data_IF_186943075746
#
_entry.id   IF_186943075746
#
_cell.length_a   1.000
_cell.length_b   1.000
_cell.length_c   1.000
_cell.angle_alpha   90.00
_cell.angle_beta   90.00
_cell.angle_gamma   90.00
#
_symmetry.space_group_name_H-M   'P 1'
#
loop_
_entity.id
_entity.type
_entity.pdbx_description
1 polymer ?
#
# COMPACT_ATOMS: atom_id res chain seq x y z
N UNK A 1 17.87 -48.68 7.45
CA UNK A 1 17.57 -47.28 7.61
C UNK A 1 18.66 -46.47 6.49
N UNK A 2 19.70 -46.76 6.53
CA UNK A 2 20.24 -46.08 5.65
C UNK A 2 20.55 -45.52 4.12
N UNK A 3 19.44 -46.27 3.64
CA UNK A 3 19.23 -46.37 1.98
C UNK A 3 18.11 -44.61 1.61
N UNK A 4 17.28 -45.14 2.52
CA UNK A 4 15.88 -43.94 2.95
C UNK A 4 16.70 -42.20 2.97
N UNK A 5 17.50 -42.31 4.20
CA UNK A 5 18.15 -41.18 4.26
C UNK A 5 19.00 -40.41 2.99
N UNK A 6 20.07 -41.82 2.48
CA UNK A 6 20.91 -41.16 1.00
C UNK A 6 19.63 -41.15 0.13
N UNK A 7 18.77 -41.38 0.08
CA UNK A 7 17.64 -41.09 -1.34
C UNK A 7 17.37 -39.35 -0.90
N UNK A 8 17.09 -39.15 -0.29
CA UNK A 8 16.33 -37.64 0.55
C UNK A 8 17.78 -37.02 0.44
N UNK A 9 18.74 -37.05 0.16
CA UNK A 9 19.62 -36.19 0.42
C UNK A 9 20.53 -35.70 -0.95
N UNK A 10 20.41 -37.12 -1.98
CA UNK A 10 20.40 -36.92 -3.39
C UNK A 10 18.86 -36.33 -3.71
N UNK A 11 17.85 -36.56 -3.64
CA UNK A 11 16.93 -35.69 -4.13
C UNK A 11 16.98 -34.36 -3.59
N UNK A 12 17.35 -34.00 -3.04
CA UNK A 12 17.44 -32.34 -2.19
C UNK A 12 18.69 -31.82 -2.94
N UNK A 13 19.71 -32.48 -2.93
CA UNK A 13 21.03 -31.82 -3.91
C UNK A 13 20.30 -31.84 -5.11
N UNK A 14 19.84 -32.23 -5.73
CA UNK A 14 18.90 -32.38 -7.21
C UNK A 14 18.28 -31.19 -7.73
N UNK A 15 17.73 -31.16 -6.60
CA UNK A 15 16.56 -29.98 -6.65
C UNK A 15 17.07 -28.50 -6.49
N UNK A 16 18.08 -28.42 -5.81
CA UNK A 16 19.23 -27.20 -5.26
C UNK A 16 20.19 -27.32 -6.86
N UNK A 17 20.39 -27.53 -7.29
CA UNK A 17 21.34 -27.66 -8.75
C UNK A 17 19.91 -27.15 -9.76
N UNK A 18 19.05 -27.66 -9.89
CA UNK A 18 17.85 -27.34 -11.07
C UNK A 18 17.15 -26.08 -10.14
N UNK A 19 17.35 -25.55 -8.97
CA UNK A 19 16.67 -24.17 -8.75
C UNK A 19 17.56 -23.15 -8.94
N UNK A 20 18.62 -23.15 -8.81
CA UNK A 20 20.42 -22.66 -9.13
C UNK A 20 20.47 -22.14 -10.71
N UNK A 21 19.54 -22.58 -11.97
CA UNK A 21 20.22 -22.58 -13.14
C UNK A 21 18.95 -21.35 -13.63
N UNK A 22 18.73 -20.41 -12.89
CA UNK A 22 18.28 -19.10 -13.24
C UNK A 22 19.45 -18.54 -14.15
N UNK A 23 18.93 -18.22 -15.53
CA UNK A 23 19.87 -17.94 -16.15
C UNK A 23 19.31 -15.87 -16.39
N UNK A 24 20.52 -15.56 -15.25
CA UNK A 24 20.37 -14.40 -14.23
C UNK A 24 20.95 -13.70 -15.65
N UNK A 25 21.38 -13.52 -16.65
CA UNK A 25 22.14 -13.21 -17.91
C UNK A 25 21.11 -12.21 -18.59
N UNK A 26 19.53 -11.96 -18.51
CA UNK A 26 18.91 -11.36 -19.78
C UNK A 26 19.46 -9.90 -19.04
N UNK A 27 19.84 -9.25 -20.28
CA UNK A 27 20.20 -7.95 -19.94
C UNK A 27 18.78 -7.19 -19.55
N UNK A 28 19.42 -6.81 -18.55
CA UNK A 28 18.17 -5.44 -18.17
C UNK A 28 17.56 -4.61 -19.22
N UNK A 29 16.97 -4.77 -20.29
CA UNK A 29 16.29 -4.10 -21.03
C UNK A 29 16.21 -2.47 -20.60
N UNK A 30 17.54 -2.23 -21.27
CA UNK A 30 17.73 -0.59 -20.41
C UNK A 30 16.32 0.12 -21.30
N UNK A 31 15.10 0.09 -20.88
CA UNK A 31 13.96 0.69 -21.73
C UNK A 31 14.02 1.93 -21.74
N UNK A 32 13.64 2.19 -23.43
CA UNK A 32 13.77 3.56 -24.07
C UNK A 32 13.98 4.54 -22.47
N UNK A 33 15.11 5.16 -22.29
CA UNK A 33 15.01 6.21 -21.59
C UNK A 33 14.59 7.22 -22.20
N UNK A 34 13.75 7.70 -21.84
CA UNK A 34 12.93 9.42 -22.54
C UNK A 34 13.47 10.27 -21.69
N UNK A 35 13.88 11.38 -22.68
CA UNK A 35 14.50 12.72 -21.61
C UNK A 35 13.62 13.56 -21.02
N UNK A 36 13.73 14.16 -19.72
CA UNK A 36 12.61 14.20 -18.86
C UNK A 36 11.79 15.44 -19.52
N UNK A 37 12.41 16.04 -20.46
CA UNK A 37 11.94 17.11 -21.39
C UNK A 37 10.25 16.22 -22.29
N UNK A 38 11.18 15.31 -22.90
CA UNK A 38 10.40 14.66 -23.49
C UNK A 38 9.60 13.72 -22.64
N UNK A 39 9.29 13.16 -21.35
CA UNK A 39 8.70 12.74 -20.68
C UNK A 39 7.37 13.85 -20.60
N UNK A 40 7.80 15.13 -19.97
CA UNK A 40 6.99 16.25 -19.72
C UNK A 40 6.10 16.66 -20.75
N UNK A 41 6.28 16.55 -21.73
CA UNK A 41 5.48 16.70 -22.91
C UNK A 41 4.49 15.84 -23.51
N UNK A 42 4.70 14.71 -22.98
CA UNK A 42 3.80 13.73 -22.75
C UNK A 42 3.08 13.17 -21.71
N UNK A 43 3.56 13.48 -20.15
CA UNK A 43 3.08 13.13 -19.17
C UNK A 43 2.73 14.58 -18.55
N UNK A 44 1.36 15.16 -18.68
CA UNK A 44 0.64 16.56 -18.31
C UNK A 44 0.84 15.70 -16.84
N UNK A 45 1.70 16.36 -16.14
CA UNK A 45 1.17 16.38 -14.18
C UNK A 45 -0.02 16.66 -14.07
N UNK A 46 -1.01 15.89 -13.74
CA UNK A 46 -2.41 16.75 -13.42
C UNK A 46 -2.43 17.19 -11.81
N UNK A 47 -2.79 18.15 -12.05
CA UNK A 47 -2.31 19.04 -10.87
C UNK A 47 -3.42 18.57 -9.88
N UNK A 48 -2.92 17.17 -8.95
CA UNK A 48 -3.50 16.82 -7.62
C UNK A 48 -4.20 18.17 -7.09
N UNK A 49 -5.70 18.38 -6.73
CA UNK A 49 -6.19 19.25 -6.79
C UNK A 49 -5.88 21.16 -6.82
N UNK A 50 -6.44 21.79 -7.25
CA UNK A 50 -6.46 23.18 -6.98
C UNK A 50 -6.59 23.49 -5.49
N UNK A 51 -5.27 24.54 -5.01
CA UNK A 51 -5.95 24.32 -3.53
C UNK A 51 -7.35 25.00 -3.06
N UNK A 52 -7.64 25.60 -4.07
CA UNK A 52 -9.46 26.11 -4.06
C UNK A 52 -10.53 24.98 -3.47
N UNK A 53 -9.97 23.98 -4.83
CA UNK A 53 -11.10 22.64 -4.69
C UNK A 53 -10.59 21.84 -3.00
N UNK A 54 -9.55 21.97 -2.41
CA UNK A 54 -9.29 21.27 -1.08
C UNK A 54 -10.25 22.23 0.02
N UNK A 55 -9.50 23.74 -0.41
CA UNK A 55 -10.30 24.52 0.44
C UNK A 55 -12.27 24.47 0.57
N UNK A 56 -12.35 24.27 -0.69
CA UNK A 56 -13.83 23.95 -0.32
C UNK A 56 -14.60 22.78 -0.39
N UNK A 57 -14.12 21.78 -0.05
CA UNK A 57 -14.17 20.49 0.70
C UNK A 57 -14.00 20.58 2.47
N UNK A 58 -13.03 21.26 2.82
CA UNK A 58 -13.13 21.97 3.82
C UNK A 58 -13.74 22.59 4.49
N UNK A 59 -14.41 23.62 3.25
CA UNK A 59 -15.63 24.42 4.27
C UNK A 59 -17.05 23.85 4.25
N UNK A 60 -17.23 22.65 3.15
CA UNK A 60 -18.76 22.02 3.05
C UNK A 60 -18.32 20.73 3.50
N UNK A 61 -18.02 20.10 4.80
CA UNK A 61 -17.52 18.95 5.36
C UNK A 61 -19.09 18.82 5.99
N UNK A 62 -19.77 17.46 5.51
CA UNK A 62 -21.13 17.02 6.22
C UNK A 62 -21.16 17.12 7.69
N UNK A 63 -22.82 17.08 8.14
CA UNK A 63 -22.21 16.64 10.25
C UNK A 63 -21.45 15.60 10.19
N UNK A 64 -21.66 14.62 9.48
CA UNK A 64 -21.04 12.98 9.72
C UNK A 64 -19.50 12.52 9.05
N UNK A 65 -19.00 14.16 8.43
CA UNK A 65 -17.76 13.77 8.32
C UNK A 65 -17.02 14.70 9.24
N UNK A 66 -17.81 15.83 9.65
CA UNK A 66 -17.19 16.59 10.72
C UNK A 66 -17.00 15.31 12.09
N UNK A 67 -18.42 14.66 12.61
CA UNK A 67 -17.94 14.27 13.62
C UNK A 67 -16.67 13.07 13.33
N UNK A 68 -16.35 12.43 12.11
CA UNK A 68 -15.31 11.12 11.81
C UNK A 68 -14.39 12.50 12.16
N UNK A 69 -14.40 13.11 11.61
CA UNK A 69 -12.52 14.02 11.79
C UNK A 69 -11.90 14.11 13.40
N UNK A 70 -13.30 14.41 14.10
CA UNK A 70 -13.27 14.36 15.39
C UNK A 70 -12.86 13.25 16.15
N UNK A 71 -13.40 12.25 15.54
CA UNK A 71 -12.91 11.10 16.53
C UNK A 71 -11.80 10.62 15.58
N UNK A 72 -11.53 10.78 14.75
CA UNK A 72 -9.69 10.53 13.81
C UNK A 72 -8.46 11.63 15.26
N UNK A 73 -8.88 12.64 15.03
CA UNK A 73 -8.37 13.53 16.23
C UNK A 73 -7.97 13.58 17.58
N UNK A 74 -9.32 12.64 18.03
CA UNK A 74 -8.56 11.37 19.42
C UNK A 74 -8.12 10.73 19.15
N UNK A 75 -7.17 10.00 19.43
CA UNK A 75 -6.22 8.63 19.86
C UNK A 75 -6.95 7.85 20.29
N UNK A 76 -7.77 7.79 21.15
CA UNK A 76 -8.37 6.98 21.75
C UNK A 76 -9.84 6.37 21.04
N UNK A 77 -10.62 7.59 20.31
CA UNK A 77 -11.77 7.38 19.37
C UNK A 77 -11.33 6.61 18.54
N UNK A 78 -10.32 7.38 17.83
CA UNK A 78 -9.60 6.40 16.42
C UNK A 78 -9.27 5.13 16.46
N UNK A 79 -8.35 4.62 17.62
CA UNK A 79 -8.10 3.43 17.55
C UNK A 79 -9.34 2.58 18.07
N UNK A 80 -10.22 2.89 18.36
CA UNK A 80 -11.34 2.12 19.35
C UNK A 80 -12.15 1.98 17.95
N UNK A 81 -12.51 2.79 17.37
CA UNK A 81 -13.63 2.83 16.33
C UNK A 81 -12.78 2.21 15.19
N UNK A 82 -11.61 1.53 14.65
CA UNK A 82 -10.75 0.79 14.17
C UNK A 82 -11.63 -0.71 14.59
N UNK A 83 -12.03 -1.48 15.77
CA UNK A 83 -12.42 -2.35 16.52
C UNK A 83 -14.04 -2.13 16.87
N UNK A 84 -14.56 -1.33 16.89
CA UNK A 84 -16.31 -1.35 17.48
C UNK A 84 -16.86 -0.45 16.10
N UNK A 85 -16.24 0.06 15.06
CA UNK A 85 -16.88 0.54 14.56
C UNK A 85 -17.26 2.57 14.86
N UNK A 86 -17.06 2.95 13.75
CA UNK A 86 -16.96 4.47 14.39
C UNK A 86 -18.48 4.87 14.77
N UNK A 87 -19.15 4.48 14.48
CA UNK A 87 -20.77 5.07 15.30
C UNK A 87 -20.70 4.41 17.06
N UNK A 88 -20.45 3.33 17.19
CA UNK A 88 -20.03 2.88 19.10
C UNK A 88 -19.03 3.42 19.24
N UNK A 89 -18.05 3.81 18.67
CA UNK A 89 -17.07 5.10 19.21
C UNK A 89 -17.08 6.22 19.80
N UNK A 90 -17.42 6.97 18.53
CA UNK A 90 -18.22 8.15 18.45
C UNK A 90 -19.06 8.57 19.81
N UNK A 91 -19.79 7.68 19.82
CA UNK A 91 -21.13 7.75 21.07
C UNK A 91 -20.49 7.37 22.55
N UNK A 92 -19.21 6.49 22.58
CA UNK A 92 -18.42 5.87 23.65
C UNK A 92 -17.53 7.22 24.31
N UNK A 93 -17.49 8.09 23.23
CA UNK A 93 -16.71 8.93 23.42
C UNK A 93 -17.28 10.08 23.71
N UNK A 94 -17.89 10.50 22.78
CA UNK A 94 -18.39 12.04 22.94
C UNK A 94 -20.29 12.23 22.87
N UNK A 95 -20.56 10.71 23.14
CA UNK A 95 -22.26 11.06 23.36
C UNK A 95 -23.18 11.65 21.91
N UNK A 96 -24.03 11.20 22.33
CA UNK A 96 -24.66 11.33 20.56
C UNK A 96 -24.38 12.68 20.24
#
# INVERSE_FOLDING_TARGET
MGNLQVLLFVTLVLTALFCCDGDMNRPLDEGVKISRETANAFVRRQKRSSPYYERYYERFKTPMEMKQEQCESHPLCDYYSEVVGFQTAYRYFFGN
#
